data_IF_078938475283
#
_entry.id   IF_078938475283
#
_cell.length_a   1.000
_cell.length_b   1.000
_cell.length_c   1.000
_cell.angle_alpha   90.00
_cell.angle_beta   90.00
_cell.angle_gamma   90.00
#
_symmetry.space_group_name_H-M   'P 1'
#
loop_
_entity.id
_entity.type
_entity.pdbx_description
1 polymer ?
#
# COMPACT_ATOMS: atom_id res chain seq x y z
N UNK A 1 8.24 -3.18 -3.27
CA UNK A 1 9.71 -1.99 -4.12
C UNK A 1 9.17 -1.00 -4.20
N UNK A 2 8.32 -0.86 -5.37
CA UNK A 2 7.67 0.41 -5.56
C UNK A 2 7.19 1.46 -4.75
N UNK A 3 6.25 0.75 -3.60
CA UNK A 3 5.70 1.73 -2.69
C UNK A 3 6.33 1.38 -1.19
N UNK A 4 7.92 1.09 -1.32
CA UNK A 4 8.45 0.68 0.06
C UNK A 4 7.75 0.00 1.23
N UNK A 5 7.20 -0.78 1.13
CA UNK A 5 5.80 -1.30 1.80
C UNK A 5 6.57 -1.83 3.24
N UNK A 6 6.03 -2.07 4.43
CA UNK A 6 6.11 -2.37 5.49
C UNK A 6 5.02 -2.58 6.13
N UNK A 7 5.65 -2.76 7.51
CA UNK A 7 4.74 -3.40 8.74
C UNK A 7 5.45 -2.86 9.88
N UNK A 8 5.10 -3.02 11.15
CA UNK A 8 5.66 -2.62 11.98
C UNK A 8 6.70 -3.15 12.60
N UNK A 9 6.80 -4.85 11.63
CA UNK A 9 8.20 -5.79 11.67
C UNK A 9 9.42 -4.94 10.59
N UNK A 10 9.16 -3.63 9.92
CA UNK A 10 9.98 -3.41 9.14
C UNK A 10 9.54 -2.44 7.57
N UNK A 11 10.19 -2.77 6.97
CA UNK A 11 10.22 -2.08 5.59
C UNK A 11 10.83 -2.54 4.10
N UNK A 12 10.62 -2.46 2.96
CA UNK A 12 11.09 -3.56 2.09
C UNK A 12 12.42 -2.90 1.81
N UNK A 13 12.79 -1.74 2.45
CA UNK A 13 14.23 -0.99 1.95
C UNK A 13 14.83 -1.59 3.11
N UNK A 14 14.60 -2.51 3.87
CA UNK A 14 15.55 -2.42 5.35
C UNK A 14 16.29 -4.14 5.16
N UNK A 15 15.75 -5.07 3.75
CA UNK A 15 16.39 -6.16 3.01
C UNK A 15 16.89 -5.89 1.89
N UNK A 16 16.44 -4.83 1.10
CA UNK A 16 16.39 -5.21 -0.27
C UNK A 16 18.03 -4.84 -0.55
N UNK A 17 18.34 -5.42 -1.55
CA UNK A 17 19.88 -6.27 -2.14
C UNK A 17 20.26 -4.62 -3.67
N UNK A 18 19.14 -5.55 -4.29
CA UNK A 18 19.12 -4.83 -5.80
C UNK A 18 17.98 -4.74 -6.33
N UNK A 19 17.54 -3.47 -6.96
CA UNK A 19 16.34 -3.79 -8.37
C UNK A 19 17.05 -3.17 -9.43
N UNK A 20 16.20 -4.31 -10.58
CA UNK A 20 16.63 -4.60 -12.11
C UNK A 20 15.29 -3.66 -12.19
N UNK A 21 15.74 -2.20 -13.02
CA UNK A 21 14.22 -1.71 -13.73
C UNK A 21 14.49 -2.16 -15.15
N UNK A 22 13.46 -1.97 -16.15
CA UNK A 22 13.46 -1.88 -17.31
C UNK A 22 12.66 -0.61 -18.10
N UNK A 23 13.54 0.09 -18.65
CA UNK A 23 12.36 1.20 -19.21
C UNK A 23 12.22 0.87 -20.21
N UNK A 24 10.95 1.08 -21.27
CA UNK A 24 10.59 0.99 -22.51
C UNK A 24 11.08 2.32 -23.63
N UNK A 25 11.24 1.76 -24.39
CA UNK A 25 12.02 2.83 -25.53
C UNK A 25 10.57 3.39 -26.04
N UNK A 26 9.28 2.85 -26.14
CA UNK A 26 7.75 3.55 -26.18
C UNK A 26 7.02 3.38 -24.86
N UNK A 27 6.07 4.13 -24.80
CA UNK A 27 5.18 3.90 -24.07
C UNK A 27 3.96 2.89 -23.76
N UNK A 28 4.07 2.12 -22.74
CA UNK A 28 3.50 0.98 -22.98
C UNK A 28 1.92 0.39 -24.23
N UNK A 29 1.44 1.21 -23.66
CA UNK A 29 -0.09 2.12 -24.83
C UNK A 29 0.53 1.55 -26.84
N UNK A 30 1.53 1.50 -26.93
CA UNK A 30 2.42 1.41 -27.81
C UNK A 30 3.19 0.10 -28.55
N UNK A 31 2.73 -0.99 -27.77
CA UNK A 31 3.33 -2.07 -27.58
C UNK A 31 2.60 -3.79 -28.12
N UNK A 32 2.49 -4.25 -29.20
CA UNK A 32 1.91 -4.90 -29.66
C UNK A 32 2.64 -6.35 -28.53
N UNK A 33 2.00 -7.23 -27.85
CA UNK A 33 1.64 -8.33 -27.23
C UNK A 33 2.66 -9.20 -27.56
N UNK A 34 4.13 -8.78 -27.34
CA UNK A 34 5.49 -9.78 -28.05
C UNK A 34 6.20 -9.17 -28.22
N UNK A 35 6.26 -7.78 -28.81
CA UNK A 35 7.54 -6.81 -28.70
C UNK A 35 7.63 -6.21 -27.94
N UNK A 36 8.65 -6.36 -27.21
CA UNK A 36 9.15 -5.63 -26.00
C UNK A 36 10.44 -4.50 -26.11
N UNK A 37 10.61 -4.09 -27.61
CA UNK A 37 11.68 -3.50 -28.07
C UNK A 37 13.15 -3.82 -27.86
N UNK A 38 13.94 -3.31 -27.98
CA UNK A 38 15.48 -2.55 -27.49
C UNK A 38 15.36 -2.35 -26.33
N UNK A 39 15.01 -3.34 -24.89
CA UNK A 39 14.98 -3.00 -23.95
C UNK A 39 16.49 -2.20 -23.28
N UNK A 40 16.09 -1.55 -22.17
CA UNK A 40 17.24 -0.94 -21.58
C UNK A 40 16.67 -1.51 -19.95
N UNK A 41 17.86 -1.93 -19.39
CA UNK A 41 18.06 -2.63 -17.98
C UNK A 41 18.79 -1.90 -17.17
N UNK A 42 18.24 -1.02 -16.68
CA UNK A 42 19.02 -0.51 -15.18
C UNK A 42 18.83 -1.04 -13.79
N UNK A 43 20.29 -1.55 -13.38
CA UNK A 43 20.49 -2.06 -12.10
C UNK A 43 20.80 -0.59 -10.71
N UNK A 44 19.60 -0.54 -9.86
CA UNK A 44 19.91 -0.26 -8.48
C UNK A 44 20.36 -0.69 -7.42
N UNK A 45 21.83 -0.06 -6.96
CA UNK A 45 22.29 -1.17 -5.53
C UNK A 45 22.13 -0.16 -4.13
N UNK A 46 22.33 -0.67 -3.70
CA UNK A 46 21.60 0.24 -1.48
C UNK A 46 22.38 1.14 -1.72
N UNK A 47 23.22 1.74 -2.01
CA UNK A 47 23.71 3.76 -1.93
C UNK A 47 22.59 4.08 -2.91
N UNK A 48 22.18 3.67 -3.73
CA UNK A 48 21.42 4.45 -4.67
C UNK A 48 19.77 4.22 -3.82
N UNK A 49 19.39 3.40 -3.28
CA UNK A 49 17.97 3.54 -3.18
C UNK A 49 17.74 4.73 -2.43
N UNK A 50 17.09 5.42 -2.60
CA UNK A 50 16.48 6.95 -1.93
C UNK A 50 14.68 6.13 -2.42
N UNK A 51 14.60 6.29 -0.31
CA UNK A 51 13.39 5.88 -0.02
C UNK A 51 12.73 6.89 1.16
N UNK A 52 11.68 7.13 1.09
CA UNK A 52 10.41 8.28 1.83
C UNK A 52 9.29 6.91 2.64
N UNK A 53 8.67 6.99 3.69
CA UNK A 53 7.13 6.75 3.92
C UNK A 53 6.51 6.89 3.25
N UNK A 54 6.36 5.13 2.57
CA UNK A 54 5.35 4.63 1.46
C UNK A 54 5.84 5.24 -0.38
N UNK A 55 6.95 5.52 -0.41
CA UNK A 55 7.08 6.21 -1.15
C UNK A 55 9.17 5.77 -1.44
N UNK A 56 9.05 5.74 -2.90
CA UNK A 56 10.57 5.41 -3.81
C UNK A 56 10.39 6.55 -4.57
N UNK A 57 12.16 6.63 -4.03
CA UNK A 57 12.39 8.37 -4.94
C UNK A 57 13.49 7.61 -5.98
N UNK A 58 13.66 6.54 -6.64
CA UNK A 58 14.93 6.20 -7.13
C UNK A 58 14.64 5.18 -8.65
N UNK A 59 13.47 4.46 -8.83
CA UNK A 59 12.90 3.74 -9.81
C UNK A 59 12.03 5.27 -10.71
N UNK A 60 12.21 5.56 -11.85
CA UNK A 60 11.58 6.69 -12.41
C UNK A 60 10.46 6.16 -12.76
N UNK A 61 9.11 7.36 -13.11
CA UNK A 61 7.55 6.79 -12.78
C UNK A 61 7.48 6.28 -14.29
N UNK A 62 8.21 6.37 -15.42
CA UNK A 62 7.90 5.76 -16.50
C UNK A 62 8.68 4.37 -16.93
N UNK A 63 9.67 3.88 -16.06
CA UNK A 63 10.40 2.11 -15.62
C UNK A 63 9.15 1.51 -14.76
N UNK A 64 9.45 -0.16 -15.48
CA UNK A 64 8.92 -1.45 -14.90
C UNK A 64 10.23 -1.47 -13.70
N UNK A 65 9.55 -2.35 -12.74
CA UNK A 65 10.10 -2.82 -11.22
C UNK A 65 10.63 -4.36 -12.14
N UNK A 66 11.54 -4.70 -12.78
CA UNK A 66 11.58 -5.76 -13.38
C UNK A 66 12.27 -7.28 -12.51
N UNK A 67 13.33 -7.03 -12.20
CA UNK A 67 13.32 -7.83 -10.65
C UNK A 67 14.08 -7.03 -9.38
N UNK A 68 13.97 -8.25 -8.12
CA UNK A 68 14.79 -7.19 -7.06
C UNK A 68 15.26 -8.51 -6.51
N UNK A 69 16.42 -8.40 -5.79
CA UNK A 69 16.65 -9.28 -4.76
C UNK A 69 17.53 -8.77 -3.12
N UNK A 70 16.91 -9.55 -2.37
CA UNK A 70 16.76 -9.55 -0.87
C UNK A 70 18.16 -10.05 0.07
N UNK A 71 18.84 -9.30 0.93
CA UNK A 71 19.59 -10.49 2.03
C UNK A 71 18.67 -10.45 3.22
N UNK A 72 18.86 -11.98 2.95
CA UNK A 72 17.79 -12.92 4.47
C UNK A 72 18.96 -13.52 4.74
N UNK A 73 18.21 -13.65 6.53
CA UNK A 73 18.91 -14.54 7.43
C UNK A 73 18.66 -15.90 7.33
N UNK A 74 19.50 -16.43 7.33
CA UNK A 74 19.34 -17.97 7.64
C UNK A 74 18.27 -18.22 9.02
N UNK A 75 17.51 -19.37 9.15
CA UNK A 75 16.93 -19.77 10.59
C UNK A 75 16.51 -21.18 10.05
N UNK A 76 16.16 -22.04 11.23
CA UNK A 76 15.18 -23.27 11.10
C UNK A 76 14.03 -22.72 10.31
N UNK A 77 13.41 -24.08 9.61
CA UNK A 77 12.30 -24.23 9.13
C UNK A 77 11.04 -23.85 10.04
N UNK A 78 11.26 -24.53 11.61
CA UNK A 78 10.05 -24.13 12.64
C UNK A 78 10.02 -22.92 13.27
N UNK A 79 11.25 -22.19 13.54
CA UNK A 79 10.73 -21.06 13.88
C UNK A 79 10.42 -19.98 12.58
N UNK A 80 10.80 -20.27 11.20
CA UNK A 80 10.13 -19.27 10.12
C UNK A 80 8.32 -19.40 10.04
N UNK A 81 8.45 -20.91 10.38
CA UNK A 81 7.09 -21.45 10.34
C UNK A 81 6.29 -20.84 11.67
N UNK A 82 6.74 -21.19 12.59
CA UNK A 82 6.18 -20.28 14.21
C UNK A 82 6.18 -18.50 14.00
N UNK A 83 6.73 -17.81 13.01
CA UNK A 83 7.03 -16.65 12.84
C UNK A 83 6.09 -16.11 11.95
N UNK A 84 5.71 -16.75 10.78
CA UNK A 84 4.67 -16.57 9.92
C UNK A 84 3.56 -16.61 10.51
N UNK A 85 3.13 -17.83 10.87
CA UNK A 85 1.95 -18.70 11.32
C UNK A 85 1.08 -17.43 12.89
N UNK A 86 2.24 -16.78 13.63
CA UNK A 86 2.34 -15.70 14.33
C UNK A 86 1.57 -14.06 13.67
N UNK A 87 2.27 -14.22 12.43
CA UNK A 87 2.05 -12.99 11.40
C UNK A 87 0.66 -12.95 11.12
N UNK A 88 0.39 -14.13 10.58
CA UNK A 88 -1.06 -14.55 9.67
C UNK A 88 -2.14 -14.29 10.84
N UNK A 89 -1.90 -15.50 12.30
CA UNK A 89 -2.87 -15.03 12.98
C UNK A 89 -3.26 -13.43 13.82
N UNK A 90 -2.00 -12.79 13.85
CA UNK A 90 -2.47 -11.41 14.08
C UNK A 90 -3.20 -11.00 13.18
N UNK A 91 -2.62 -10.91 12.13
CA UNK A 91 -3.44 -10.22 10.73
C UNK A 91 -4.51 -10.90 10.58
N UNK A 92 -5.16 -11.38 10.72
CA UNK A 92 -6.49 -12.37 11.09
C UNK A 92 -7.01 -12.09 11.75
N UNK A 93 -6.90 -11.63 13.08
CA UNK A 93 -7.38 -10.89 14.54
C UNK A 93 -7.83 -9.32 14.08
N UNK A 94 -6.69 -8.41 13.71
CA UNK A 94 -6.96 -6.97 13.29
C UNK A 94 -7.27 -6.79 11.96
N UNK A 95 -7.02 -7.18 11.16
CA UNK A 95 -7.19 -7.15 9.77
C UNK A 95 -8.80 -7.57 8.90
N UNK A 96 -9.79 -6.91 8.04
CA UNK A 96 -10.76 -7.56 7.52
C UNK A 96 -10.53 -8.17 6.58
N UNK A 97 -9.69 -9.41 6.86
CA UNK A 97 -9.04 -10.04 5.68
C UNK A 97 -10.05 -11.12 4.86
N UNK A 98 -11.52 -10.71 5.07
CA UNK A 98 -12.48 -12.18 5.32
C UNK A 98 -13.25 -10.86 3.88
N UNK A 99 -13.17 -9.32 3.53
CA UNK A 99 -13.65 -8.87 2.86
C UNK A 99 -12.56 -8.26 1.73
N UNK A 100 -13.43 -8.01 0.41
CA UNK A 100 -12.23 -7.16 -0.38
C UNK A 100 -11.90 -6.17 0.29
N UNK A 101 -11.06 -5.33 -0.13
CA UNK A 101 -10.37 -4.14 0.22
C UNK A 101 -9.24 -3.67 -0.60
N UNK A 102 -9.08 -2.24 -0.60
CA UNK A 102 -7.71 -1.62 -0.89
C UNK A 102 -6.86 -1.90 -0.34
N UNK A 103 -6.64 -2.65 0.90
CA UNK A 103 -5.45 -2.12 2.41
C UNK A 103 -5.91 -1.06 3.11
N UNK A 104 -5.01 -0.53 3.91
CA UNK A 104 -4.82 1.00 4.60
C UNK A 104 -4.93 1.87 3.53
N UNK A 105 -6.17 2.97 3.86
CA UNK A 105 -6.80 3.80 3.10
C UNK A 105 -5.56 5.09 3.03
N UNK A 106 -5.32 5.39 4.23
CA UNK A 106 -4.68 6.36 4.76
C UNK A 106 -3.42 6.45 5.38
N UNK A 107 -2.08 7.12 4.76
CA UNK A 107 -0.68 7.25 5.90
C UNK A 107 -0.93 7.46 7.35
N UNK A 108 -0.42 7.28 7.88
CA UNK A 108 -0.71 7.56 9.28
C UNK A 108 0.16 8.99 9.54
N UNK A 109 -0.81 10.17 9.59
CA UNK A 109 -0.14 11.66 9.98
C UNK A 109 0.83 11.61 11.32
N UNK A 110 1.44 12.47 11.18
CA UNK A 110 2.29 12.82 12.56
C UNK A 110 1.90 12.48 13.62
N UNK A 111 2.66 11.29 14.33
CA UNK A 111 2.24 11.62 16.20
C UNK A 111 0.92 10.24 15.93
N UNK A 112 0.01 10.37 15.01
CA UNK A 112 -1.15 9.75 15.54
C UNK A 112 -1.19 8.25 14.09
N UNK A 113 -1.94 7.45 14.44
CA UNK A 113 -2.67 5.99 13.25
C UNK A 113 -3.62 6.72 12.94
N UNK A 114 -3.60 6.83 11.32
CA UNK A 114 -4.82 7.10 10.69
C UNK A 114 -6.16 6.31 11.04
N UNK A 115 -5.75 5.17 11.61
CA UNK A 115 -7.39 4.48 12.49
C UNK A 115 -8.01 4.96 13.41
N UNK A 116 -6.95 5.69 14.61
CA UNK A 116 -7.27 6.66 15.12
C UNK A 116 -8.12 7.69 14.89
N UNK A 117 -7.54 8.51 14.17
CA UNK A 117 -8.23 9.50 13.38
C UNK A 117 -9.86 8.83 12.88
N UNK A 118 -9.82 8.23 11.90
CA UNK A 118 -11.09 7.69 11.49
C UNK A 118 -12.39 7.22 12.56
N UNK A 119 -11.65 6.55 13.67
CA UNK A 119 -12.46 6.04 15.48
C UNK A 119 -12.79 7.83 15.83
N UNK A 120 -11.78 8.28 15.84
CA UNK A 120 -12.81 9.25 16.83
C UNK A 120 -13.46 10.56 15.84
N UNK A 121 -13.61 10.38 14.86
CA UNK A 121 -14.62 11.22 13.77
C UNK A 121 -16.08 10.42 14.03
N UNK A 122 -15.91 9.03 14.54
CA UNK A 122 -17.28 8.09 14.65
C UNK A 122 -17.24 7.65 13.37
N UNK A 123 -16.35 7.12 13.04
CA UNK A 123 -16.36 6.94 11.45
C UNK A 123 -16.54 5.26 10.93
N UNK A 124 -16.12 4.41 12.30
CA UNK A 124 -15.96 3.06 12.10
C UNK A 124 -17.53 2.12 11.57
N UNK A 125 -17.33 1.46 10.99
CA UNK A 125 -18.54 0.97 10.41
C UNK A 125 -19.56 2.14 9.36
N UNK A 126 -19.10 3.40 9.56
CA UNK A 126 -19.93 3.93 8.50
C UNK A 126 -19.90 3.88 7.02
N UNK A 127 -21.25 3.60 6.65
CA UNK A 127 -21.58 3.08 5.07
C UNK A 127 -21.87 3.68 4.16
N UNK A 128 -21.33 3.63 2.58
CA UNK A 128 -22.33 4.72 1.42
C UNK A 128 -22.49 3.76 0.41
N UNK A 129 -23.17 3.49 -0.12
CA UNK A 129 -23.60 2.26 -1.69
C UNK A 129 -23.19 0.84 -0.77
N UNK A 130 -22.80 0.45 -1.70
CA UNK A 130 -21.54 -1.04 -1.29
C UNK A 130 -20.70 -0.75 -0.41
N UNK A 131 -19.79 0.34 -0.01
CA UNK A 131 -18.51 0.49 0.71
C UNK A 131 -18.99 0.95 2.25
N UNK A 132 -18.24 0.21 3.13
CA UNK A 132 -17.64 1.15 4.38
C UNK A 132 -16.38 0.72 4.55
N UNK A 133 -16.39 1.60 5.98
CA UNK A 133 -15.16 1.43 7.01
C UNK A 133 -15.24 0.89 7.83
N UNK A 134 -14.43 -0.24 7.47
CA UNK A 134 -14.35 -1.94 8.68
C UNK A 134 -14.33 -1.47 9.69
N UNK A 135 -15.78 -2.12 10.60
CA UNK A 135 -15.72 -2.31 11.82
C UNK A 135 -14.23 -2.58 12.57
N UNK A 136 -13.56 -4.12 11.74
CA UNK A 136 -12.66 -4.16 12.64
C UNK A 136 -11.48 -3.65 12.88
N UNK A 137 -11.00 -2.89 11.29
CA UNK A 137 -9.52 -1.90 11.38
C UNK A 137 -10.33 -0.70 10.32
N UNK A 138 -10.90 0.42 11.01
CA UNK A 138 -11.37 1.56 10.20
C UNK A 138 -10.55 2.20 9.42
N UNK A 139 -9.12 1.98 9.22
CA UNK A 139 -8.56 2.35 8.53
C UNK A 139 -8.88 1.97 6.95
N UNK A 140 -9.54 0.87 6.78
CA UNK A 140 -9.75 -0.19 5.35
C UNK A 140 -10.98 0.14 5.23
N UNK A 141 -11.42 0.35 4.38
CA UNK A 141 -12.68 0.74 3.43
C UNK A 141 -12.90 -0.82 2.64
N UNK A 142 -14.01 -1.70 3.28
CA UNK A 142 -14.45 -2.94 2.56
C UNK A 142 -15.70 -2.71 1.82
N UNK A 143 -15.29 -3.51 0.93
CA UNK A 143 -16.78 -4.60 0.23
C UNK A 143 -17.43 -4.84 0.10
N UNK A 144 -18.85 -4.78 0.35
CA UNK A 144 -19.74 -5.43 1.03
C UNK A 144 -20.63 -6.04 -0.48
N UNK A 145 -20.12 -5.97 -1.37
CA UNK A 145 -20.38 -6.79 -2.51
C UNK A 145 -20.68 -6.43 -3.66
N UNK A 146 -21.58 -4.70 -3.17
CA UNK A 146 -21.70 -3.82 -4.32
C UNK A 146 -21.10 -2.98 -4.45
N UNK A 147 -20.37 -2.81 -4.02
CA UNK A 147 -19.19 -1.17 -4.04
C UNK A 147 -19.20 -0.34 -4.98
N UNK A 148 -19.02 0.82 -5.42
CA UNK A 148 -18.50 1.39 -6.64
C UNK A 148 -17.90 2.28 -6.23
N UNK A 149 -16.44 2.57 -7.27
CA UNK A 149 -15.32 3.60 -6.55
C UNK A 149 -15.82 4.58 -6.63
N UNK A 150 -17.06 5.18 -6.53
CA UNK A 150 -17.42 6.76 -6.37
C UNK A 150 -18.30 6.42 -4.62
N UNK A 151 -18.48 5.30 -4.51
CA UNK A 151 -18.81 5.13 -3.24
C UNK A 151 -17.39 4.75 -2.16
N UNK A 152 -16.64 4.93 -2.45
CA UNK A 152 -15.24 4.59 -1.77
C UNK A 152 -14.57 5.93 -1.59
N UNK A 153 -14.75 6.63 -2.69
CA UNK A 153 -14.28 8.10 -3.14
C UNK A 153 -15.19 8.98 -2.15
N UNK A 154 -16.42 8.78 -1.78
CA UNK A 154 -17.08 9.79 -1.06
C UNK A 154 -16.32 9.64 0.72
N UNK A 155 -16.30 8.00 0.94
CA UNK A 155 -16.03 7.77 1.85
C UNK A 155 -14.75 8.05 2.21
N UNK A 156 -13.78 8.13 1.48
CA UNK A 156 -12.43 9.23 1.99
C UNK A 156 -12.43 10.64 1.72
N UNK A 157 -13.55 11.28 0.77
CA UNK A 157 -13.50 12.87 0.78
C UNK A 157 -14.17 12.70 2.08
N UNK A 158 -15.41 12.09 2.52
CA UNK A 158 -16.29 12.66 4.47
C UNK A 158 -14.59 12.40 5.17
N UNK A 159 -14.18 11.67 5.08
CA UNK A 159 -13.48 11.25 5.93
C UNK A 159 -11.74 12.23 6.23
N UNK A 160 -11.11 12.58 4.99
CA UNK A 160 -10.86 13.90 4.96
C UNK A 160 -11.00 15.16 5.57
N UNK A 161 -12.45 15.88 4.82
CA UNK A 161 -13.30 16.99 5.49
C UNK A 161 -13.12 16.78 6.75
N UNK A 162 -13.36 15.73 7.49
CA UNK A 162 -14.04 15.35 9.25
C UNK A 162 -12.70 15.79 9.64
N UNK A 163 -11.90 14.93 8.99
CA UNK A 163 -10.22 14.89 10.04
C UNK A 163 -9.99 16.85 10.06
N UNK A 164 -10.20 16.74 9.07
CA UNK A 164 -9.09 18.40 8.76
C UNK A 164 -10.40 19.46 9.58
N UNK A 165 -11.46 19.52 9.27
CA UNK A 165 -12.54 20.75 10.18
C UNK A 165 -12.22 20.15 11.59
N UNK A 166 -12.93 19.12 12.19
CA UNK A 166 -12.73 18.61 13.66
C UNK A 166 -11.94 18.25 14.00
N UNK A 167 -10.67 18.13 13.75
CA UNK A 167 -9.37 17.31 14.23
C UNK A 167 -7.86 18.03 14.10
N UNK A 168 -8.59 19.48 13.07
CA UNK A 168 -6.81 19.75 12.08
C UNK A 168 -6.32 18.60 11.60
N UNK A 169 -6.35 17.66 11.12
CA UNK A 169 -5.30 16.61 11.18
C UNK A 169 -5.69 16.65 9.40
N UNK A 170 -4.53 16.77 8.53
CA UNK A 170 -4.79 16.50 6.98
C UNK A 170 -4.54 14.83 6.94
N UNK A 171 -5.68 13.90 6.37
CA UNK A 171 -5.24 12.74 5.78
C UNK A 171 -4.47 12.51 4.50
N UNK A 172 -3.87 11.89 4.15
CA UNK A 172 -2.87 11.58 3.45
C UNK A 172 -3.31 10.53 2.71
N UNK A 173 -3.68 10.29 1.26
CA UNK A 173 -4.21 8.57 0.77
C UNK A 173 -3.05 7.71 0.49
N UNK A 174 -2.85 6.73 1.46
CA UNK A 174 -2.01 5.67 0.29
C UNK A 174 -2.44 4.94 -0.81
N UNK A 175 -3.68 4.98 -0.80
CA UNK A 175 -4.30 4.24 -1.87
C UNK A 175 -3.88 5.30 -3.43
N UNK A 176 -4.07 4.31 -4.48
CA UNK A 176 -4.02 5.02 -6.29
C UNK A 176 -5.40 4.91 -6.88
N UNK A 177 -6.32 5.92 -7.37
CA UNK A 177 -6.46 6.16 -8.68
C UNK A 177 -6.37 5.65 -9.85
N UNK A 178 -7.22 4.77 -10.44
CA UNK A 178 -6.62 4.63 -11.75
C UNK A 178 -7.95 4.89 -12.54
N UNK A 179 -8.10 5.63 -13.70
CA UNK A 179 -9.35 5.32 -14.43
C UNK A 179 -10.33 6.02 -13.87
N UNK A 180 -9.94 7.17 -13.26
CA UNK A 180 -11.36 8.36 -12.47
C UNK A 180 -11.27 9.76 -13.24
#
# INVERSE_FOLDING_TARGET
VFMNAGTHLGETKDKLYKVVVYFFKKPPVLLDVGDIGNARFIEFTQNQFKYEYRKNLFVPEEALIYAAEWVIQKDTPNNIKTTIDKILMRRKETQPIDHPSCGSVFKNPKNKKAWQVIDDLWLRGYQIGGAQFSEKHCNFIINLGTAKASDIKTLIDLAKSRAKQELGIELEEEVKYLGF
#
